data_IF_086490953785
#
_entry.id   IF_086490953785
#
_cell.length_a   1.000
_cell.length_b   1.000
_cell.length_c   1.000
_cell.angle_alpha   90.00
_cell.angle_beta   90.00
_cell.angle_gamma   90.00
#
_symmetry.space_group_name_H-M   'P 1'
#
loop_
_entity.id
_entity.type
_entity.pdbx_description
1 polymer ?
#
# COMPACT_ATOMS: atom_id res chain seq x y z
N UNK A 1 1.76 -0.63 -13.45
CA UNK A 1 1.13 -0.99 -12.66
C UNK A 1 2.30 -2.31 -12.80
N UNK A 2 2.86 -3.45 -13.54
CA UNK A 2 4.08 -3.88 -13.72
C UNK A 2 5.28 -3.65 -13.26
N UNK A 3 5.56 -2.16 -13.34
CA UNK A 3 6.50 -1.67 -13.37
C UNK A 3 6.70 -1.40 -12.29
N UNK A 4 5.86 -0.62 -11.28
CA UNK A 4 5.96 -0.58 -10.00
C UNK A 4 5.69 -1.71 -8.95
N UNK A 5 4.88 -2.57 -9.14
CA UNK A 5 5.21 -3.97 -8.36
C UNK A 5 6.42 -4.65 -8.36
N UNK A 6 6.84 -4.54 -9.73
CA UNK A 6 8.65 -5.09 -9.88
C UNK A 6 9.29 -4.43 -9.54
N UNK A 7 9.43 -2.94 -9.23
CA UNK A 7 10.36 -2.13 -8.63
C UNK A 7 10.45 -2.66 -6.95
N UNK A 8 9.15 -2.62 -6.60
CA UNK A 8 8.98 -2.00 -5.39
C UNK A 8 8.93 -3.74 -4.79
N UNK A 9 9.22 -4.49 -5.51
CA UNK A 9 9.31 -6.24 -4.82
C UNK A 9 7.93 -6.60 -4.09
N UNK A 10 7.37 -6.38 -5.25
CA UNK A 10 6.04 -7.08 -4.82
C UNK A 10 5.80 -8.07 -6.08
N UNK A 11 4.69 -9.25 -5.87
CA UNK A 11 3.89 -9.39 -7.19
C UNK A 11 2.91 -8.41 -7.46
N UNK A 12 2.73 -8.80 -8.79
CA UNK A 12 1.45 -7.64 -9.80
C UNK A 12 0.30 -8.04 -9.20
N UNK A 13 0.45 -9.63 -8.50
CA UNK A 13 -1.28 -9.76 -7.08
C UNK A 13 -1.50 -8.85 -6.17
N UNK A 14 -0.01 -8.66 -5.24
CA UNK A 14 -0.06 -7.94 -3.85
C UNK A 14 -0.22 -6.60 -4.90
N UNK A 15 0.51 -5.73 -5.27
CA UNK A 15 0.47 -4.57 -5.82
C UNK A 15 -0.79 -4.03 -6.12
N UNK A 16 -2.21 -5.13 -6.57
CA UNK A 16 -2.90 -4.83 -7.52
C UNK A 16 -4.35 -5.05 -6.44
N UNK A 17 -3.62 -5.90 -5.45
CA UNK A 17 -4.27 -5.70 -3.86
C UNK A 17 -4.38 -4.25 -2.73
N UNK A 18 -2.95 -4.10 -2.88
CA UNK A 18 -2.93 -2.52 -2.53
C UNK A 18 -3.61 -1.47 -3.02
N UNK A 19 -3.64 -1.26 -4.50
CA UNK A 19 -4.45 -0.37 -4.58
C UNK A 19 -5.97 -0.16 -4.91
N UNK A 20 -6.47 -1.56 -4.46
CA UNK A 20 -7.75 -1.92 -4.22
C UNK A 20 -8.04 -1.40 -2.86
N UNK A 21 -7.15 -1.32 -2.07
CA UNK A 21 -7.10 -0.61 -0.49
C UNK A 21 -7.57 -2.66 0.24
N UNK A 22 -7.56 -3.65 -0.31
CA UNK A 22 -8.13 -4.57 -0.17
C UNK A 22 -6.73 -5.90 0.22
N UNK A 23 -7.06 -6.89 1.16
CA UNK A 23 -6.24 -7.98 1.16
C UNK A 23 -6.80 -8.92 0.65
N UNK A 24 -7.55 -9.66 1.21
CA UNK A 24 -9.05 -10.16 0.23
C UNK A 24 -10.52 -9.29 0.35
N UNK A 25 -11.19 -9.78 -0.48
CA UNK A 25 -12.81 -9.53 -1.05
C UNK A 25 -13.23 -9.18 0.44
N UNK A 26 -13.51 -7.74 0.99
CA UNK A 26 -14.36 -7.10 2.33
C UNK A 26 -13.07 -7.10 3.04
N UNK A 27 -12.09 -7.20 3.24
CA UNK A 27 -10.70 -6.91 4.51
C UNK A 27 -10.16 -5.99 3.74
N UNK A 28 -9.28 -4.46 4.53
CA UNK A 28 -8.35 -3.86 4.66
C UNK A 28 -7.00 -4.71 3.98
N UNK A 29 -6.56 -3.75 3.23
CA UNK A 29 -4.78 -3.87 3.17
C UNK A 29 -4.39 -3.81 4.45
N UNK A 30 -3.49 -4.14 4.96
CA UNK A 30 -2.63 -3.95 5.90
C UNK A 30 -1.27 -4.33 5.70
N UNK A 31 -0.64 -3.10 4.59
CA UNK A 31 0.75 -3.05 4.23
C UNK A 31 1.66 -2.74 5.63
N UNK A 32 2.80 -3.33 5.40
CA UNK A 32 3.81 -3.13 6.44
C UNK A 32 4.85 -2.04 5.87
N UNK A 33 5.26 -0.90 6.92
CA UNK A 33 5.46 0.86 6.73
C UNK A 33 6.77 0.59 5.88
N UNK A 34 7.68 -0.98 5.62
CA UNK A 34 8.58 -1.26 4.22
C UNK A 34 7.72 -1.48 3.09
N UNK A 35 6.66 -2.40 2.78
CA UNK A 35 5.97 -1.81 1.46
C UNK A 35 6.14 -0.84 1.33
N UNK A 36 5.52 0.15 2.14
CA UNK A 36 4.81 1.65 1.86
C UNK A 36 5.78 2.34 1.61
N UNK A 37 6.90 2.65 1.95
CA UNK A 37 8.11 3.13 1.79
C UNK A 37 8.94 2.02 0.36
N UNK A 38 8.86 1.27 0.10
CA UNK A 38 9.18 1.20 -1.19
C UNK A 38 8.60 1.17 -2.26
N UNK A 39 7.24 1.36 -2.10
CA UNK A 39 6.60 1.91 -3.31
C UNK A 39 6.73 3.75 -3.05
N UNK A 40 6.47 3.65 -2.20
CA UNK A 40 7.02 5.35 -2.37
C UNK A 40 8.20 6.04 -2.98
N UNK A 41 9.09 5.28 -2.86
CA UNK A 41 10.48 5.52 -3.45
C UNK A 41 10.27 5.13 -5.62
N UNK A 42 10.01 3.99 -5.57
CA UNK A 42 9.29 3.68 -6.95
C UNK A 42 8.41 4.70 -7.43
N UNK A 43 7.47 5.25 -7.37
CA UNK A 43 6.88 6.65 -7.41
C UNK A 43 6.70 7.90 -7.36
N UNK A 44 8.12 7.91 -6.55
CA UNK A 44 9.36 9.45 -6.22
C UNK A 44 8.00 9.87 -5.72
N UNK A 45 7.60 9.71 -4.42
CA UNK A 45 6.32 10.62 -3.49
C UNK A 45 6.92 10.37 -2.19
N UNK A 46 6.24 11.46 -1.34
CA UNK A 46 6.49 11.20 -0.03
C UNK A 46 5.75 9.96 0.38
N UNK A 47 6.22 9.25 1.62
CA UNK A 47 5.65 8.11 2.56
C UNK A 47 4.08 8.65 3.06
N UNK A 48 3.77 10.21 3.25
CA UNK A 48 2.68 10.59 3.48
C UNK A 48 1.64 10.78 3.03
N UNK A 49 2.19 10.81 1.23
CA UNK A 49 0.92 10.89 -0.06
C UNK A 49 0.26 9.45 -0.31
N UNK A 50 0.91 8.56 0.18
CA UNK A 50 0.22 7.00 0.13
C UNK A 50 -0.73 6.70 1.66
N UNK A 51 -0.81 7.45 2.58
CA UNK A 51 -1.37 7.28 3.60
C UNK A 51 -2.86 8.06 3.49
N UNK A 52 -4.18 7.86 4.05
CA UNK A 52 -5.21 8.30 4.04
C UNK A 52 -5.00 9.66 4.71
N UNK A 53 -5.78 10.94 4.33
CA UNK A 53 -5.67 12.05 4.90
C UNK A 53 -6.55 11.93 6.11
N UNK A 54 -7.18 11.28 6.45
CA UNK A 54 -7.44 11.21 7.95
C UNK A 54 -7.05 10.14 8.66
N UNK A 55 -6.60 9.64 9.66
CA UNK A 55 -5.69 8.64 10.63
C UNK A 55 -6.45 7.89 11.25
N UNK A 56 -7.13 6.42 10.97
CA UNK A 56 -7.73 5.92 11.40
C UNK A 56 -7.64 5.63 12.78
N UNK A 57 -8.92 5.67 13.80
CA UNK A 57 -8.93 5.25 14.74
C UNK A 57 -8.44 3.73 15.28
N UNK A 58 -7.26 3.36 15.65
CA UNK A 58 -7.03 2.04 15.97
C UNK A 58 -7.53 1.32 17.29
N UNK A 59 -7.87 2.54 18.11
CA UNK A 59 -8.88 1.95 19.54
C UNK A 59 -10.22 1.65 19.34
N UNK A 60 -10.82 1.92 18.00
CA UNK A 60 -12.36 1.54 17.53
C UNK A 60 -12.07 -0.30 17.24
N UNK A 61 -12.66 -1.10 18.22
CA UNK A 61 -12.95 -3.01 18.07
C UNK A 61 -14.30 -2.93 16.98
#
# INVERSE_FOLDING_TARGET
>A
QDRVAYESNLSRYTYQKLEKGESKPGTPANPTVKTLLAVAQVLDVQLTDLLPSVTPDLTIR
#
